data_IF_584967240628
#
_entry.id   IF_584967240628
#
_cell.length_a   1.000
_cell.length_b   1.000
_cell.length_c   1.000
_cell.angle_alpha   90.00
_cell.angle_beta   90.00
_cell.angle_gamma   90.00
#
_symmetry.space_group_name_H-M   'P 1'
#
loop_
_entity.id
_entity.type
_entity.pdbx_description
1 polymer ?
#
# COMPACT_ATOMS: atom_id res chain seq x y z
N UNK A 1 3.87 -3.02 -19.83
CA UNK A 1 3.26 -1.91 -19.14
C UNK A 1 3.37 -2.27 -17.74
N UNK A 2 4.72 -1.31 -17.42
CA UNK A 2 5.14 -1.31 -15.75
C UNK A 2 4.38 -0.57 -14.93
N UNK A 3 3.06 -0.52 -14.32
CA UNK A 3 2.06 -0.21 -13.64
C UNK A 3 3.31 0.52 -12.54
N UNK A 4 3.03 1.82 -12.56
CA UNK A 4 4.25 2.59 -11.56
C UNK A 4 3.44 2.38 -9.95
N UNK A 5 4.31 1.48 -9.15
CA UNK A 5 3.46 0.87 -7.94
C UNK A 5 3.42 2.12 -6.93
N UNK A 6 1.89 2.83 -6.69
CA UNK A 6 1.93 3.84 -5.75
C UNK A 6 2.41 3.52 -4.59
N UNK A 7 3.29 4.79 -3.57
CA UNK A 7 3.86 4.45 -2.37
C UNK A 7 3.89 5.67 -1.88
N UNK A 8 3.26 5.34 -0.44
CA UNK A 8 2.39 6.22 0.44
C UNK A 8 3.45 6.18 1.61
N UNK A 9 3.59 7.43 2.28
CA UNK A 9 4.28 7.02 3.54
C UNK A 9 3.85 7.87 4.26
N UNK A 10 4.05 8.22 5.80
CA UNK A 10 3.54 9.15 6.79
C UNK A 10 4.52 8.86 7.91
N UNK A 11 5.02 9.76 8.53
CA UNK A 11 5.86 9.92 9.78
C UNK A 11 4.72 10.38 10.97
N UNK A 12 4.42 10.02 12.05
CA UNK A 12 4.33 10.25 13.25
C UNK A 12 5.12 9.76 14.81
N UNK A 13 5.36 10.51 15.34
CA UNK A 13 6.38 10.52 16.53
C UNK A 13 7.07 9.45 16.43
N UNK A 14 8.06 10.14 15.80
CA UNK A 14 9.27 8.74 15.35
C UNK A 14 8.77 7.71 14.60
N UNK A 15 7.55 7.38 14.18
CA UNK A 15 7.45 5.74 13.53
C UNK A 15 7.10 6.13 11.63
N UNK A 16 7.46 5.83 10.82
CA UNK A 16 7.80 5.49 9.64
C UNK A 16 6.48 4.42 9.19
N UNK A 17 5.26 4.92 8.77
CA UNK A 17 4.50 4.01 8.48
C UNK A 17 4.75 4.07 6.62
N UNK A 18 5.47 3.14 5.87
CA UNK A 18 5.14 3.22 4.24
C UNK A 18 4.08 1.55 3.72
N UNK A 19 3.20 2.20 3.33
CA UNK A 19 2.02 1.62 2.16
C UNK A 19 2.27 0.67 0.74
N UNK A 20 2.37 0.04 0.52
CA UNK A 20 2.21 -0.07 -1.24
C UNK A 20 0.92 -0.67 -1.50
N UNK A 21 -0.09 -0.66 -2.09
CA UNK A 21 -1.19 -0.48 -2.14
C UNK A 21 -1.04 -2.16 -3.93
N UNK A 22 -1.83 -3.04 -3.98
CA UNK A 22 -1.81 -4.04 -5.15
C UNK A 22 -2.68 -3.73 -5.55
N UNK A 23 -3.22 -4.15 -6.87
CA UNK A 23 -4.78 -4.48 -7.69
C UNK A 23 -4.27 -5.88 -7.83
N UNK A 24 -5.69 -6.20 -7.25
CA UNK A 24 -5.76 -7.81 -7.48
C UNK A 24 -6.57 -8.08 -8.59
N UNK A 25 -6.07 -8.12 -9.83
CA UNK A 25 -7.39 -8.33 -10.55
C UNK A 25 -7.55 -9.54 -10.90
N UNK A 26 -6.95 -10.42 -10.79
CA UNK A 26 -7.35 -12.06 -10.79
C UNK A 26 -8.52 -12.40 -9.93
N UNK A 27 -8.75 -11.56 -8.55
CA UNK A 27 -9.32 -11.80 -7.36
C UNK A 27 -11.11 -10.74 -7.69
N UNK A 28 -10.83 -10.09 -9.01
CA UNK A 28 -11.84 -8.78 -9.10
C UNK A 28 -12.56 -8.89 -9.97
N UNK A 29 -13.89 -8.61 -10.06
CA UNK A 29 -15.07 -9.03 -10.97
C UNK A 29 -15.39 -7.40 -11.55
N UNK A 30 -14.75 -6.90 -12.26
CA UNK A 30 -15.08 -4.97 -12.35
C UNK A 30 -16.89 -5.25 -12.96
N UNK A 31 -16.99 -5.63 -13.63
CA UNK A 31 -18.26 -5.95 -14.30
C UNK A 31 -19.35 -5.54 -13.49
N UNK A 32 -19.34 -6.79 -12.19
CA UNK A 32 -20.01 -6.91 -10.95
C UNK A 32 -20.07 -5.45 -9.80
N UNK A 33 -19.08 -4.51 -10.36
CA UNK A 33 -18.23 -3.62 -9.65
C UNK A 33 -17.72 -4.11 -8.16
N UNK A 34 -16.97 -5.32 -8.09
CA UNK A 34 -16.65 -5.66 -7.30
C UNK A 34 -14.78 -5.96 -7.55
N UNK A 35 -14.07 -4.81 -6.74
CA UNK A 35 -12.56 -5.01 -6.80
C UNK A 35 -11.47 -4.89 -5.44
N UNK A 36 -11.04 -5.94 -5.74
CA UNK A 36 -9.89 -6.20 -4.66
C UNK A 36 -8.62 -5.74 -4.56
N UNK A 37 -8.26 -5.14 -3.12
CA UNK A 37 -6.61 -4.65 -3.41
C UNK A 37 -6.38 -5.32 -2.09
N UNK A 38 -5.02 -5.52 -1.88
CA UNK A 38 -3.92 -5.94 -1.12
C UNK A 38 -2.88 -4.36 -0.55
N UNK A 39 -2.58 -4.59 0.56
CA UNK A 39 -1.25 -3.74 0.74
C UNK A 39 -0.63 -4.45 1.50
N UNK A 40 0.77 -4.19 1.63
CA UNK A 40 1.71 -4.11 2.22
C UNK A 40 2.25 -2.87 3.19
N UNK A 41 2.33 -2.95 4.48
CA UNK A 41 2.70 -2.37 5.37
C UNK A 41 4.12 -2.12 5.70
N UNK A 42 5.33 -2.06 5.93
CA UNK A 42 6.17 -1.38 6.40
C UNK A 42 6.25 -0.26 8.07
N UNK A 43 5.98 -0.90 9.03
CA UNK A 43 6.49 0.03 9.79
C UNK A 43 7.76 0.01 10.35
N UNK A 44 8.61 1.39 10.39
CA UNK A 44 10.13 1.17 11.06
C UNK A 44 9.74 2.40 12.45
N UNK A 45 10.58 2.15 13.45
CA UNK A 45 10.93 3.28 14.00
C UNK A 45 12.10 3.91 13.28
N UNK A 46 12.46 5.27 13.14
CA UNK A 46 13.00 5.79 12.16
C UNK A 46 13.08 7.54 13.87
N UNK A 47 12.77 6.92 15.20
CA UNK A 47 13.34 8.00 16.41
C UNK A 47 14.89 8.39 16.29
N UNK A 48 15.36 9.58 16.00
CA UNK A 48 16.43 9.95 16.42
C UNK A 48 16.55 10.17 18.20
N UNK A 49 16.90 8.78 18.99
CA UNK A 49 17.28 8.52 20.24
C UNK A 49 17.63 10.53 20.71
#
# INVERSE_FOLDING_TARGET
MSQRSALFYRITNGIRVTVRPVYLSEQSIPEQQQFVFAYFVRIENVGTR
#
